data_IF_167854899955
#
_entry.id   IF_167854899955
#
_cell.length_a   1.000
_cell.length_b   1.000
_cell.length_c   1.000
_cell.angle_alpha   90.00
_cell.angle_beta   90.00
_cell.angle_gamma   90.00
#
_symmetry.space_group_name_H-M   'P 1'
#
loop_
_entity.id
_entity.type
_entity.pdbx_description
1 polymer ?
#
# COMPACT_ATOMS: atom_id res chain seq x y z
N UNK A 1 23.53 -43.55 44.70
CA UNK A 1 25.00 -44.21 44.06
C UNK A 1 24.43 -44.25 42.38
N UNK A 2 25.90 -44.14 41.80
CA UNK A 2 25.87 -44.01 40.47
C UNK A 2 26.81 -45.60 39.95
N UNK A 3 26.56 -45.79 38.87
CA UNK A 3 27.39 -46.54 37.96
C UNK A 3 27.60 -45.88 36.57
N UNK A 4 28.28 -45.31 35.90
CA UNK A 4 29.41 -46.06 35.38
C UNK A 4 29.04 -46.93 34.12
N UNK A 5 29.39 -46.69 32.71
CA UNK A 5 30.50 -46.85 31.98
C UNK A 5 30.85 -48.55 31.85
N UNK A 6 31.00 -48.84 30.66
CA UNK A 6 32.19 -48.52 29.19
C UNK A 6 31.37 -48.68 28.30
N UNK A 7 32.26 -48.57 26.54
CA UNK A 7 33.79 -48.56 26.60
C UNK A 7 34.39 -49.93 26.41
N UNK A 8 35.01 -50.08 25.26
CA UNK A 8 35.53 -49.72 23.52
C UNK A 8 35.24 -50.64 23.04
N UNK A 9 35.65 -50.70 21.12
CA UNK A 9 35.06 -49.30 20.39
C UNK A 9 36.41 -49.30 19.32
N UNK A 10 36.27 -50.07 18.62
CA UNK A 10 37.06 -50.51 17.43
C UNK A 10 36.38 -50.57 16.44
N UNK A 11 36.46 -51.01 14.81
CA UNK A 11 37.72 -50.32 13.84
C UNK A 11 38.25 -50.68 12.66
N UNK A 12 38.31 -49.83 11.61
CA UNK A 12 38.84 -50.83 10.36
C UNK A 12 38.01 -49.62 9.47
N UNK A 13 38.71 -49.39 8.22
CA UNK A 13 38.49 -49.34 6.81
C UNK A 13 38.63 -49.94 5.53
N UNK A 14 37.96 -50.11 4.79
CA UNK A 14 38.00 -50.34 3.15
C UNK A 14 37.79 -49.22 1.78
N UNK A 15 38.33 -49.35 1.22
CA UNK A 15 38.11 -48.26 0.27
C UNK A 15 37.94 -48.04 -1.04
N UNK A 16 37.03 -46.79 -1.62
CA UNK A 16 37.31 -46.25 -2.89
C UNK A 16 36.87 -47.24 -3.95
N UNK A 17 35.53 -46.71 -4.54
CA UNK A 17 35.69 -46.80 -5.73
C UNK A 17 34.60 -45.66 -6.63
N UNK A 18 34.75 -45.29 -8.13
CA UNK A 18 33.62 -44.18 -8.71
C UNK A 18 33.56 -43.17 -8.09
N UNK A 19 33.77 -42.31 -9.00
CA UNK A 19 34.01 -40.76 -9.20
C UNK A 19 32.70 -40.27 -10.17
N UNK A 20 32.44 -39.08 -10.29
CA UNK A 20 31.54 -38.12 -10.58
C UNK A 20 31.94 -38.05 -12.01
N UNK A 21 30.83 -37.91 -12.88
CA UNK A 21 30.28 -36.45 -12.57
C UNK A 21 28.63 -36.21 -13.10
N UNK A 22 28.23 -34.90 -12.81
CA UNK A 22 27.15 -34.67 -13.19
C UNK A 22 26.11 -34.12 -14.64
N UNK A 23 25.46 -34.76 -14.91
CA UNK A 23 24.90 -34.62 -16.32
C UNK A 23 23.25 -35.01 -16.04
N UNK A 24 22.19 -34.37 -15.34
CA UNK A 24 20.69 -34.45 -15.63
C UNK A 24 20.18 -33.19 -15.29
N UNK A 25 20.61 -31.80 -15.92
CA UNK A 25 19.96 -30.78 -16.02
C UNK A 25 19.53 -29.85 -17.35
N UNK A 26 19.81 -30.93 -18.21
CA UNK A 26 19.35 -30.39 -19.58
C UNK A 26 18.31 -31.34 -20.60
N UNK A 27 17.80 -31.70 -19.86
CA UNK A 27 16.46 -32.39 -20.62
C UNK A 27 15.11 -32.48 -20.19
N UNK A 28 14.63 -31.28 -19.62
CA UNK A 28 13.49 -30.97 -18.97
C UNK A 28 13.02 -29.55 -20.08
N UNK A 29 13.64 -28.91 -20.86
CA UNK A 29 13.36 -27.65 -21.51
C UNK A 29 12.71 -28.12 -23.08
N UNK A 30 12.06 -29.18 -22.96
CA UNK A 30 11.46 -29.92 -24.56
C UNK A 30 10.51 -29.94 -25.02
N UNK A 31 9.27 -29.41 -23.77
CA UNK A 31 7.82 -30.06 -24.00
C UNK A 31 7.06 -28.75 -24.07
N UNK A 32 7.43 -27.43 -24.16
CA UNK A 32 7.07 -25.64 -24.11
C UNK A 32 7.06 -25.41 -25.53
N UNK A 33 6.89 -26.03 -26.51
CA UNK A 33 6.96 -24.97 -27.94
C UNK A 33 6.28 -25.78 -29.31
N UNK A 34 5.17 -26.79 -28.67
CA UNK A 34 4.74 -27.50 -30.42
C UNK A 34 3.41 -26.92 -29.94
N UNK A 35 2.96 -26.08 -30.22
CA UNK A 35 1.72 -25.15 -29.89
C UNK A 35 1.53 -23.45 -31.07
N UNK A 36 2.45 -23.23 -31.22
CA UNK A 36 1.87 -22.11 -32.10
C UNK A 36 3.24 -22.39 -33.35
N UNK A 37 2.21 -22.48 -34.07
CA UNK A 37 2.75 -23.10 -35.61
C UNK A 37 2.66 -21.65 -36.73
N UNK A 38 3.61 -21.00 -36.63
CA UNK A 38 4.13 -19.71 -37.79
C UNK A 38 5.28 -20.69 -38.68
N UNK A 39 5.11 -20.63 -39.85
CA UNK A 39 5.41 -21.14 -41.26
C UNK A 39 7.00 -20.39 -41.22
N UNK A 40 8.30 -21.29 -41.56
CA UNK A 40 9.30 -20.71 -42.75
C UNK A 40 9.21 -20.16 -43.64
N UNK A 41 10.14 -18.74 -43.85
CA UNK A 41 10.69 -18.21 -44.72
C UNK A 41 12.66 -17.82 -44.34
N UNK A 42 13.27 -17.91 -45.18
CA UNK A 42 14.88 -17.89 -45.33
C UNK A 42 15.65 -17.48 -44.48
N UNK A 43 16.67 -18.14 -43.80
CA UNK A 43 17.57 -19.30 -44.50
C UNK A 43 18.79 -18.24 -45.20
N UNK A 44 20.44 -18.76 -44.95
CA UNK A 44 21.41 -18.17 -44.95
C UNK A 44 22.18 -17.41 -44.05
N UNK A 45 22.59 -18.01 -42.72
CA UNK A 45 24.23 -18.04 -43.21
C UNK A 45 25.26 -16.89 -43.50
N UNK A 46 25.84 -16.51 -43.02
CA UNK A 46 27.46 -16.66 -42.37
C UNK A 46 28.37 -17.34 -42.95
N UNK A 47 29.53 -16.73 -43.23
CA UNK A 47 30.82 -17.14 -43.17
C UNK A 47 31.65 -15.73 -43.42
N UNK A 48 33.08 -15.75 -42.49
CA UNK A 48 33.74 -14.32 -43.04
C UNK A 48 34.32 -14.47 -43.59
N UNK A 49 35.28 -13.18 -44.42
CA UNK A 49 36.99 -13.82 -45.27
C UNK A 49 37.81 -12.82 -44.71
N UNK A 50 39.00 -12.66 -44.89
CA UNK A 50 40.01 -11.83 -44.94
C UNK A 50 39.98 -10.04 -45.23
N UNK A 51 40.99 -10.04 -43.93
CA UNK A 51 42.11 -8.91 -44.62
C UNK A 51 42.20 -8.31 -45.39
N UNK A 52 42.34 -7.09 -44.99
CA UNK A 52 43.34 -6.17 -44.99
C UNK A 52 42.46 -4.70 -45.08
N UNK A 53 43.41 -4.26 -43.64
CA UNK A 53 43.83 -2.25 -44.05
C UNK A 53 45.01 -2.48 -42.36
N UNK A 54 45.52 -1.23 -43.03
CA UNK A 54 46.74 -0.66 -41.70
C UNK A 54 46.48 0.51 -41.34
N UNK A 55 47.58 0.86 -40.15
CA UNK A 55 47.06 2.12 -39.81
C UNK A 55 46.47 3.19 -38.77
N UNK A 56 46.43 3.95 -38.67
CA UNK A 56 47.50 4.48 -37.50
C UNK A 56 47.74 4.78 -35.68
N UNK A 57 49.12 4.22 -35.08
CA UNK A 57 48.84 4.62 -33.62
C UNK A 57 49.10 6.08 -33.80
N UNK A 58 49.22 6.30 -31.98
CA UNK A 58 49.81 7.62 -31.18
C UNK A 58 48.76 8.33 -30.46
N UNK A 59 48.40 8.02 -29.37
CA UNK A 59 48.83 8.59 -28.28
C UNK A 59 50.56 9.34 -28.39
N UNK A 60 50.78 10.39 -27.45
CA UNK A 60 51.00 10.37 -25.78
C UNK A 60 50.93 11.44 -25.44
N UNK A 61 50.69 11.40 -24.30
CA UNK A 61 50.78 12.84 -22.53
C UNK A 61 51.93 13.34 -22.58
N UNK A 62 51.70 14.53 -22.35
CA UNK A 62 52.11 14.91 -20.97
C UNK A 62 52.04 16.51 -20.55
N UNK A 63 51.49 15.50 -18.91
CA UNK A 63 51.86 16.53 -17.47
C UNK A 63 52.40 18.59 -17.94
N UNK A 64 51.47 19.35 -17.10
CA UNK A 64 52.08 21.03 -16.66
C UNK A 64 51.24 22.01 -15.91
N UNK A 65 51.70 21.83 -14.71
CA UNK A 65 51.09 22.48 -13.61
C UNK A 65 51.56 23.94 -13.82
N UNK A 66 50.24 25.18 -13.44
CA UNK A 66 50.94 26.62 -13.33
C UNK A 66 49.88 27.19 -12.37
N UNK A 67 49.33 27.02 -10.98
CA UNK A 67 48.81 28.09 -9.92
C UNK A 67 49.60 29.40 -9.95
N UNK A 68 48.55 30.42 -9.90
CA UNK A 68 49.32 32.08 -10.04
C UNK A 68 48.60 32.06 -8.48
N UNK A 69 49.00 32.74 -7.49
CA UNK A 69 48.16 32.97 -6.12
C UNK A 69 48.30 34.77 -6.13
N UNK A 70 46.89 34.56 -5.14
CA UNK A 70 46.40 35.99 -4.40
C UNK A 70 47.47 37.07 -4.21
N UNK A 71 47.48 38.02 -4.12
CA UNK A 71 47.43 39.37 -3.80
C UNK A 71 46.34 40.22 -3.54
N UNK A 72 45.99 40.78 -2.19
CA UNK A 72 45.69 41.75 -1.11
C UNK A 72 44.66 42.73 -2.10
N UNK A 73 43.38 42.85 -1.58
CA UNK A 73 43.56 44.29 -0.85
C UNK A 73 42.34 44.05 0.14
N UNK A 74 42.40 45.24 1.09
CA UNK A 74 41.81 44.91 2.80
C UNK A 74 41.14 46.30 3.06
N UNK A 75 39.77 46.05 3.55
CA UNK A 75 39.11 46.67 4.69
C UNK A 75 38.72 48.32 4.00
N UNK A 76 37.98 49.26 4.47
CA UNK A 76 37.12 49.09 5.76
C UNK A 76 36.01 48.98 6.20
N UNK A 77 35.49 48.91 7.35
CA UNK A 77 34.36 48.83 7.89
C UNK A 77 33.68 50.45 8.00
N UNK A 78 32.47 50.62 7.82
CA UNK A 78 31.60 52.35 8.36
C UNK A 78 30.27 51.89 9.13
N UNK A 79 30.46 52.87 9.83
CA UNK A 79 29.51 52.95 11.00
C UNK A 79 28.77 53.84 11.65
N UNK A 80 27.26 53.55 11.31
CA UNK A 80 26.11 54.49 11.28
C UNK A 80 24.57 54.38 11.00
N UNK A 81 23.76 53.67 11.84
CA UNK A 81 23.04 54.42 12.94
C UNK A 81 21.79 55.53 12.87
N UNK A 82 21.09 54.81 13.08
CA UNK A 82 19.66 55.65 13.64
C UNK A 82 19.11 56.64 12.41
N UNK A 83 17.87 56.46 11.93
CA UNK A 83 16.72 56.93 12.11
C UNK A 83 16.45 58.85 12.16
N UNK A 84 16.11 59.15 10.50
CA UNK A 84 15.12 60.26 10.69
C UNK A 84 13.75 59.87 9.83
N UNK A 85 12.82 60.80 10.17
CA UNK A 85 11.55 59.95 9.34
C UNK A 85 11.25 61.45 7.32
N UNK A 86 10.67 60.96 6.94
CA UNK A 86 9.43 61.01 7.33
C UNK A 86 8.49 59.89 6.16
N UNK A 87 6.93 60.74 6.38
CA UNK A 87 5.90 59.62 5.69
C UNK A 87 5.52 60.35 4.31
N UNK A 88 5.60 59.94 3.38
CA UNK A 88 5.42 59.88 2.16
C UNK A 88 4.40 59.02 1.15
N UNK A 89 3.01 59.07 0.58
CA UNK A 89 3.05 58.25 0.15
C UNK A 89 3.18 57.77 -1.17
N UNK A 90 3.18 56.25 -1.75
CA UNK A 90 3.52 55.62 -2.34
C UNK A 90 2.79 53.81 -2.83
N UNK A 91 1.88 54.36 -3.72
CA UNK A 91 0.80 53.61 -4.33
C UNK A 91 1.56 52.46 -5.71
N UNK A 92 1.95 51.17 -5.21
CA UNK A 92 2.34 50.17 -5.45
C UNK A 92 1.20 48.77 -5.78
N UNK A 93 1.13 48.30 -6.81
CA UNK A 93 0.86 46.93 -6.95
C UNK A 93 0.66 46.11 -5.69
N UNK A 94 -0.47 45.21 -5.63
CA UNK A 94 -0.80 44.36 -5.11
C UNK A 94 -0.38 42.80 -5.53
N UNK A 95 -0.29 41.70 -4.49
CA UNK A 95 -0.51 40.18 -4.62
C UNK A 95 -1.96 40.04 -4.96
N UNK A 96 -2.38 39.35 -5.66
CA UNK A 96 -4.00 38.76 -5.67
C UNK A 96 -3.98 37.48 -5.17
N UNK A 97 -4.64 37.46 -4.35
CA UNK A 97 -5.20 36.27 -3.65
C UNK A 97 -4.85 34.69 -4.54
N UNK A 98 -3.65 34.20 -4.60
CA UNK A 98 -3.62 33.29 -5.63
C UNK A 98 -4.39 31.70 -5.36
N UNK A 99 -5.61 31.74 -6.35
CA UNK A 99 -6.76 30.65 -6.13
C UNK A 99 -6.05 29.55 -6.21
N UNK A 100 -6.33 28.53 -4.92
CA UNK A 100 -5.80 27.09 -4.81
C UNK A 100 -6.82 26.56 -5.42
N UNK A 101 -6.91 26.37 -6.79
CA UNK A 101 -7.36 25.62 -7.85
C UNK A 101 -6.80 24.01 -7.12
N UNK A 102 -6.73 22.69 -6.62
CA UNK A 102 -6.80 21.96 -5.82
C UNK A 102 -6.15 21.24 -7.69
N UNK A 103 -5.09 20.93 -7.96
CA UNK A 103 -4.36 20.53 -9.23
C UNK A 103 -4.46 18.96 -8.81
N UNK A 104 -6.14 18.13 -9.21
CA UNK A 104 -6.30 16.89 -9.61
C UNK A 104 -5.18 15.73 -9.60
N UNK A 105 -5.04 16.42 -11.40
CA UNK A 105 -3.61 16.19 -11.69
C UNK A 105 -2.27 15.86 -11.20
N UNK A 106 -1.92 17.10 -10.00
CA UNK A 106 -0.51 16.62 -8.98
C UNK A 106 -0.86 15.46 -7.87
N UNK A 107 -2.38 15.62 -7.73
CA UNK A 107 -2.80 14.90 -5.95
C UNK A 107 -2.81 13.33 -6.61
N UNK A 108 -3.52 13.03 -8.03
CA UNK A 108 -3.14 11.70 -8.76
C UNK A 108 -1.71 11.73 -8.93
N UNK A 109 -0.99 11.85 -9.37
CA UNK A 109 0.44 11.79 -9.50
C UNK A 109 1.14 11.18 -8.40
N UNK A 110 0.77 12.21 -7.30
CA UNK A 110 1.47 12.29 -5.89
C UNK A 110 0.75 11.00 -5.53
N UNK A 111 -0.52 10.68 -5.68
CA UNK A 111 -1.33 9.24 -5.22
C UNK A 111 -0.46 7.81 -5.83
N UNK A 112 -0.22 8.25 -7.63
CA UNK A 112 0.20 6.78 -8.06
C UNK A 112 1.75 6.82 -7.66
N UNK A 113 2.80 7.46 -6.88
CA UNK A 113 4.03 6.86 -6.48
C UNK A 113 3.58 6.78 -4.70
N UNK A 114 2.42 7.09 -3.97
CA UNK A 114 2.49 5.87 -2.74
C UNK A 114 2.35 4.69 -2.87
N UNK A 115 2.86 3.92 -1.37
CA UNK A 115 2.35 2.24 -1.45
C UNK A 115 1.25 1.55 -1.31
N UNK A 116 0.09 2.57 -1.46
CA UNK A 116 -1.65 2.49 -1.67
C UNK A 116 -1.76 1.49 -0.56
N UNK A 117 -1.11 1.30 0.63
CA UNK A 117 -1.23 0.42 1.76
C UNK A 117 -2.84 0.63 2.11
N UNK A 118 -3.35 1.77 2.66
CA UNK A 118 -4.22 2.79 2.97
C UNK A 118 -4.12 2.60 4.69
N UNK A 119 -3.03 2.62 5.42
CA UNK A 119 -2.73 2.47 6.93
C UNK A 119 -3.09 3.18 7.56
N UNK A 120 -3.72 4.57 7.20
CA UNK A 120 -3.72 5.75 7.72
C UNK A 120 -2.93 6.23 8.63
N UNK A 121 -1.59 5.98 8.72
CA UNK A 121 -0.51 6.19 9.52
C UNK A 121 0.26 7.42 9.28
N UNK A 122 0.04 7.87 8.51
CA UNK A 122 0.29 9.45 8.25
C UNK A 122 -0.70 10.45 8.77
N UNK A 123 -1.80 10.20 9.31
CA UNK A 123 -3.04 10.52 9.70
C UNK A 123 -4.37 11.12 9.06
N UNK A 124 -3.77 10.69 7.60
CA UNK A 124 -4.86 10.46 6.46
C UNK A 124 -5.52 9.31 6.60
N UNK A 125 -7.17 9.24 6.33
CA UNK A 125 -7.66 8.29 5.95
C UNK A 125 -7.73 7.64 4.96
N UNK A 126 -6.89 8.16 3.82
CA UNK A 126 -5.98 7.16 2.87
C UNK A 126 -5.36 7.48 2.10
N UNK A 127 -4.69 7.30 1.08
CA UNK A 127 -2.97 7.97 0.53
C UNK A 127 -3.81 8.81 -0.80
N UNK A 128 -4.94 8.82 -1.52
CA UNK A 128 -5.40 9.93 -1.85
C UNK A 128 -5.39 11.28 -1.18
N UNK A 129 -6.41 11.21 0.11
CA UNK A 129 -6.40 12.32 1.21
C UNK A 129 -5.13 12.74 1.35
N UNK A 130 -4.14 12.17 1.72
CA UNK A 130 -2.68 12.58 1.94
C UNK A 130 -1.80 13.01 0.51
N UNK A 131 -2.19 12.45 -0.04
CA UNK A 131 -1.41 13.08 -1.71
C UNK A 131 -2.23 14.37 -2.04
N UNK A 132 -3.67 14.51 -1.85
CA UNK A 132 -4.49 16.12 -2.23
C UNK A 132 -3.46 16.68 -0.57
N UNK A 133 -3.46 16.56 0.12
CA UNK A 133 -2.39 17.33 1.42
C UNK A 133 -1.03 17.91 0.98
N UNK A 134 -0.42 16.78 0.47
CA UNK A 134 0.88 17.11 -0.36
C UNK A 134 0.62 18.56 -1.58
N UNK A 135 -0.36 18.07 -2.20
CA UNK A 135 -0.65 18.61 -3.54
C UNK A 135 -0.89 20.06 -3.24
N UNK A 136 -1.61 20.44 -1.77
CA UNK A 136 -2.20 21.56 -1.53
C UNK A 136 -1.11 22.09 -0.87
N UNK A 137 -0.12 21.41 -0.27
CA UNK A 137 1.21 22.30 0.66
C UNK A 137 0.31 22.34 2.51
N UNK A 138 -0.58 21.48 2.27
CA UNK A 138 -1.27 21.29 4.37
C UNK A 138 -0.15 19.90 4.64
N UNK A 139 0.09 19.09 3.93
CA UNK A 139 1.28 18.46 4.25
C UNK A 139 2.85 18.31 3.96
N UNK A 140 3.37 17.51 4.90
CA UNK A 140 4.86 17.29 4.17
C UNK A 140 4.94 15.79 3.28
N UNK A 141 5.97 15.78 2.82
CA UNK A 141 6.53 14.64 1.86
C UNK A 141 6.95 13.79 2.63
N UNK A 142 7.00 13.51 4.09
CA UNK A 142 8.20 12.68 4.92
C UNK A 142 7.15 11.71 5.42
N UNK A 143 5.96 12.07 5.64
CA UNK A 143 5.02 11.64 6.48
C UNK A 143 4.44 10.00 6.76
N UNK A 144 4.91 9.44 5.32
CA UNK A 144 4.38 8.10 4.98
C UNK A 144 5.72 6.90 5.16
N UNK A 145 5.64 6.21 6.30
CA UNK A 145 6.43 5.16 6.80
C UNK A 145 6.83 4.00 6.13
N UNK A 146 5.35 3.46 5.62
CA UNK A 146 5.83 2.50 4.65
C UNK A 146 6.02 2.80 3.06
N UNK A 147 6.29 4.34 2.02
CA UNK A 147 6.55 4.63 1.48
C UNK A 147 8.32 4.50 1.73
N UNK A 148 9.00 4.60 2.81
CA UNK A 148 10.24 4.97 2.81
C UNK A 148 10.97 6.14 2.29
N UNK A 149 12.18 5.93 2.65
CA UNK A 149 13.12 7.16 1.97
C UNK A 149 12.61 7.34 0.44
N UNK A 150 12.55 5.95 0.30
CA UNK A 150 12.63 6.38 -1.49
C UNK A 150 11.43 6.66 -1.84
N UNK A 151 10.45 6.47 -1.29
CA UNK A 151 9.42 7.42 -1.33
C UNK A 151 9.54 8.36 -1.60
N UNK A 152 9.81 9.42 -0.33
CA UNK A 152 10.46 10.48 -0.34
C UNK A 152 10.92 11.30 -1.27
N UNK A 153 11.60 10.87 -1.43
CA UNK A 153 12.91 11.05 -2.28
C UNK A 153 12.10 11.51 -4.43
N UNK A 154 11.36 10.48 -4.25
CA UNK A 154 10.43 10.43 -5.61
C UNK A 154 9.38 11.68 -5.24
N UNK A 155 8.70 11.74 -4.15
CA UNK A 155 7.70 12.41 -3.94
C UNK A 155 8.22 14.26 -4.22
N UNK A 156 9.65 14.29 -3.75
CA UNK A 156 10.80 15.87 -4.01
C UNK A 156 10.85 15.65 -5.60
N UNK A 157 11.43 14.92 -5.97
CA UNK A 157 11.50 14.82 -7.52
C UNK A 157 10.35 15.23 -8.15
N UNK A 158 9.10 14.08 -7.74
CA UNK A 158 7.98 14.67 -8.39
C UNK A 158 8.00 16.40 -8.40
N UNK A 159 8.02 16.92 -7.46
CA UNK A 159 7.12 18.74 -7.09
C UNK A 159 8.88 19.34 -7.26
N UNK A 160 9.35 18.99 -7.77
CA UNK A 160 10.72 19.86 -7.72
C UNK A 160 11.14 20.61 -6.36
N UNK A 161 11.11 19.96 -5.27
CA UNK A 161 11.46 20.40 -3.99
C UNK A 161 12.98 19.33 -3.72
N UNK A 162 13.57 19.80 -2.27
CA UNK A 162 14.92 18.84 -2.01
C UNK A 162 13.94 17.70 -0.74
N UNK A 163 14.84 16.86 -1.21
CA UNK A 163 14.59 15.60 -0.25
C UNK A 163 14.68 15.81 1.10
N UNK A 164 13.73 15.12 1.99
CA UNK A 164 13.70 15.71 3.32
C UNK A 164 14.04 13.98 3.89
N UNK A 165 14.70 13.93 5.33
CA UNK A 165 14.39 12.70 6.05
C UNK A 165 13.03 12.08 6.45
N UNK A 166 12.67 10.74 5.82
CA UNK A 166 11.60 10.35 6.65
C UNK A 166 10.98 10.73 8.17
N UNK A 167 10.28 11.13 8.44
CA UNK A 167 9.65 11.60 9.84
C UNK A 167 9.31 10.85 10.53
N UNK A 168 10.29 10.43 12.02
CA UNK A 168 9.87 9.63 12.96
C UNK A 168 8.70 9.97 13.66
N UNK A 169 8.05 10.86 13.82
CA UNK A 169 6.92 11.05 14.36
C UNK A 169 5.47 10.49 13.86
N UNK A 170 5.68 9.94 12.76
CA UNK A 170 4.62 8.98 11.75
C UNK A 170 4.78 7.41 11.66
N UNK A 171 6.06 7.30 12.29
CA UNK A 171 6.62 6.03 12.60
C UNK A 171 7.90 5.61 11.88
N UNK A 172 8.45 4.48 11.70
CA UNK A 172 9.73 4.00 11.05
C UNK A 172 9.30 3.42 10.17
N UNK A 173 10.61 3.34 9.01
CA UNK A 173 10.79 2.66 7.76
C UNK A 173 10.52 1.17 8.20
N UNK A 174 9.97 -0.02 7.47
CA UNK A 174 9.61 -1.23 8.33
C UNK A 174 9.21 -2.48 7.23
N UNK A 175 9.59 -3.51 7.06
CA UNK A 175 9.57 -4.34 5.96
C UNK A 175 8.13 -4.86 6.00
N UNK A 176 7.75 -4.59 4.66
CA UNK A 176 6.00 -5.13 4.44
C UNK A 176 5.95 -6.58 5.00
N UNK A 177 4.65 -6.40 5.60
CA UNK A 177 4.23 -7.59 6.45
C UNK A 177 3.28 -8.40 5.79
N UNK A 178 2.27 -9.27 5.92
CA UNK A 178 1.33 -10.06 6.24
C UNK A 178 0.25 -10.11 7.46
N UNK A 179 -0.39 -9.59 6.97
CA UNK A 179 -1.47 -10.49 8.30
C UNK A 179 -1.97 -11.68 8.39
N UNK A 180 -1.68 -12.51 10.06
CA UNK A 180 -2.23 -14.46 9.85
C UNK A 180 -3.29 -14.06 11.10
N UNK A 181 -4.23 -14.71 10.93
CA UNK A 181 -5.54 -15.38 11.83
C UNK A 181 -5.08 -16.56 12.01
N UNK A 182 -5.20 -17.04 13.84
CA UNK A 182 -5.17 -18.10 14.42
C UNK A 182 -6.62 -18.78 13.93
N UNK A 183 -7.13 -19.36 13.41
CA UNK A 183 -8.51 -20.19 12.88
C UNK A 183 -8.86 -21.24 14.27
N UNK A 184 -7.93 -21.79 14.93
CA UNK A 184 -8.34 -21.82 16.60
C UNK A 184 -8.94 -20.93 17.31
N UNK A 185 -8.75 -20.09 17.56
CA UNK A 185 -9.45 -18.44 18.08
C UNK A 185 -10.27 -18.25 17.52
N UNK A 186 -10.21 -17.62 16.58
CA UNK A 186 -11.11 -17.11 15.66
C UNK A 186 -12.45 -17.29 15.13
N UNK A 187 -13.28 -16.82 16.07
CA UNK A 187 -14.88 -16.90 16.34
C UNK A 187 -15.95 -16.38 15.68
N UNK A 188 -15.66 -16.14 14.32
CA UNK A 188 -15.84 -15.76 13.09
C UNK A 188 -17.12 -14.53 13.29
N UNK A 189 -16.50 -13.38 13.71
CA UNK A 189 -17.06 -11.77 14.15
C UNK A 189 -17.17 -11.47 12.87
N UNK A 190 -16.34 -11.04 11.63
CA UNK A 190 -16.87 -10.82 10.78
C UNK A 190 -15.85 -8.95 10.77
N UNK A 191 -15.35 -8.74 11.96
CA UNK A 191 -15.31 -7.48 12.19
C UNK A 191 -13.81 -6.87 11.15
N UNK A 192 -13.22 -8.05 10.84
CA UNK A 192 -11.85 -7.62 10.39
C UNK A 192 -12.52 -7.85 8.50
N UNK A 193 -13.25 -8.08 8.25
CA UNK A 193 -13.63 -7.99 6.85
C UNK A 193 -13.89 -6.54 6.54
N UNK A 194 -14.57 -6.23 7.95
CA UNK A 194 -15.39 -4.60 7.64
C UNK A 194 -13.98 -3.32 8.04
N UNK A 195 -13.22 -3.83 8.52
CA UNK A 195 -11.66 -3.01 8.72
C UNK A 195 -11.12 -2.74 7.37
N UNK A 196 -10.68 -4.25 6.67
CA UNK A 196 -9.80 -4.55 5.63
C UNK A 196 -10.05 -3.93 4.32
N UNK A 197 -9.40 -2.91 4.17
CA UNK A 197 -9.43 -1.54 3.16
C UNK A 197 -9.71 -2.53 1.73
N UNK A 198 -8.82 -3.88 1.27
CA UNK A 198 -8.81 -4.14 -0.21
C UNK A 198 -9.27 -5.70 -0.37
N UNK A 199 -10.01 -5.66 0.73
CA UNK A 199 -10.60 -7.61 0.51
C UNK A 199 -10.20 -8.46 0.92
N UNK A 200 -9.00 -8.41 1.16
CA UNK A 200 -7.88 -9.48 1.81
C UNK A 200 -8.39 -11.04 2.87
N UNK A 201 -9.38 -10.27 3.36
CA UNK A 201 -9.86 -11.43 4.84
C UNK A 201 -10.76 -12.38 3.65
N UNK A 202 -10.86 -13.30 3.96
CA UNK A 202 -11.81 -14.58 3.29
C UNK A 202 -12.45 -15.11 4.81
N UNK A 203 -13.57 -15.25 4.77
CA UNK A 203 -14.64 -16.22 5.22
C UNK A 203 -16.01 -15.56 5.82
N UNK A 204 -16.91 -16.11 7.02
CA UNK A 204 -18.07 -15.94 6.96
C UNK A 204 -18.63 -16.08 8.37
N UNK A 205 -19.94 -15.42 8.88
CA UNK A 205 -20.29 -15.38 10.00
C UNK A 205 -20.41 -16.88 10.61
N UNK A 206 -19.71 -16.69 11.77
CA UNK A 206 -19.63 -18.25 12.65
C UNK A 206 -18.73 -19.15 12.43
N UNK A 207 -18.11 -18.79 11.07
CA UNK A 207 -17.06 -19.81 10.30
C UNK A 207 -15.52 -18.99 10.80
N UNK A 208 -14.32 -19.53 11.05
CA UNK A 208 -13.31 -19.20 10.11
C UNK A 208 -12.81 -18.23 9.30
N UNK A 209 -12.06 -17.29 9.59
CA UNK A 209 -11.55 -16.57 8.79
C UNK A 209 -9.71 -16.48 8.46
N UNK A 210 -9.21 -16.07 7.05
CA UNK A 210 -8.13 -16.94 6.78
C UNK A 210 -7.84 -15.76 5.81
N UNK A 211 -6.67 -14.91 5.36
CA UNK A 211 -5.68 -14.30 4.63
C UNK A 211 -5.59 -14.79 3.11
N UNK A 212 -5.77 -13.94 2.12
CA UNK A 212 -5.24 -14.20 1.05
C UNK A 212 -4.01 -12.86 0.98
N UNK A 213 -2.93 -13.62 1.40
CA UNK A 213 -1.43 -13.20 1.34
C UNK A 213 -1.14 -12.23 0.25
N UNK A 214 -1.37 -12.58 -1.29
CA UNK A 214 -1.28 -11.48 -2.58
C UNK A 214 -1.67 -10.18 -2.43
N UNK A 215 -3.28 -10.45 -1.96
CA UNK A 215 -4.12 -9.33 -1.67
C UNK A 215 -3.97 -8.17 -0.74
N UNK A 216 -2.96 -8.96 0.41
CA UNK A 216 -2.59 -8.19 1.92
C UNK A 216 -1.52 -7.34 1.93
N UNK A 217 -2.02 -6.04 2.04
CA UNK A 217 -0.62 -4.61 2.28
C UNK A 217 -0.39 -4.03 3.29
N UNK A 218 -0.38 -5.51 4.23
CA UNK A 218 -0.36 -5.09 5.51
C UNK A 218 -0.36 -4.04 6.69
N UNK A 219 -1.61 -3.55 6.25
CA UNK A 219 -2.35 -2.33 6.41
C UNK A 219 -2.51 -2.07 7.96
N UNK A 220 -2.53 -3.59 8.40
CA UNK A 220 -2.65 -3.30 10.25
C UNK A 220 -4.21 -3.21 11.07
N UNK A 221 -4.32 -2.47 9.86
CA UNK A 221 -6.51 -1.89 10.35
C UNK A 221 -7.59 -3.19 11.17
N UNK A 222 -7.06 -4.74 10.74
CA UNK A 222 -7.89 -5.67 11.10
C UNK A 222 -7.38 -5.89 12.33
N UNK A 223 -6.30 -5.75 12.76
CA UNK A 223 -5.27 -6.13 14.19
C UNK A 223 -6.71 -5.67 15.10
N UNK A 224 -6.53 -4.54 15.75
CA UNK A 224 -7.12 -3.97 16.58
C UNK A 224 -9.03 -3.88 15.76
N UNK A 225 -9.58 -4.51 14.90
CA UNK A 225 -10.53 -4.56 14.66
C UNK A 225 -11.08 -5.93 15.55
N UNK A 226 -10.24 -7.09 15.55
CA UNK A 226 -10.66 -7.80 16.10
C UNK A 226 -10.96 -7.97 18.12
N UNK A 227 -12.20 -8.68 18.21
CA UNK A 227 -12.45 -8.81 19.32
C UNK A 227 -11.79 -9.72 20.32
N UNK A 228 -11.33 -11.06 19.82
CA UNK A 228 -10.36 -11.71 20.74
C UNK A 228 -8.58 -12.02 20.07
N UNK A 229 -8.32 -10.82 20.00
CA UNK A 229 -6.83 -10.48 19.18
C UNK A 229 -5.85 -11.53 18.36
N UNK A 230 -6.65 -12.68 17.49
CA UNK A 230 -6.14 -13.78 17.37
C UNK A 230 -6.03 -13.53 15.67
N UNK A 231 -4.52 -12.34 15.30
CA UNK A 231 -4.64 -11.77 14.67
C UNK A 231 -2.85 -11.15 14.64
N UNK A 232 -2.29 -11.93 13.87
CA UNK A 232 -0.56 -11.51 13.61
C UNK A 232 -0.15 -10.34 12.95
N UNK A 233 1.08 -9.78 12.92
CA UNK A 233 1.83 -9.06 11.91
C UNK A 233 2.89 -10.06 11.63
N UNK A 234 3.00 -10.85 10.47
CA UNK A 234 4.27 -11.28 10.12
C UNK A 234 5.24 -10.64 9.14
N UNK A 235 6.14 -10.91 9.12
CA UNK A 235 7.61 -10.42 7.99
C UNK A 235 7.21 -11.27 7.42
N UNK A 236 6.97 -10.75 5.82
CA UNK A 236 6.48 -10.94 4.45
C UNK A 236 7.96 -11.77 3.75
N UNK A 237 8.21 -12.75 3.35
CA UNK A 237 8.76 -13.92 2.31
C UNK A 237 9.03 -13.77 1.35
N UNK A 238 8.08 -12.86 0.07
CA UNK A 238 8.52 -12.68 -0.99
C UNK A 238 9.55 -11.56 -0.98
N UNK A 239 10.83 -10.84 -0.07
CA UNK A 239 11.57 -10.01 0.09
C UNK A 239 12.62 -10.09 -0.37
N UNK A 240 13.72 -9.63 -0.72
CA UNK A 240 13.47 -7.81 -1.38
C UNK A 240 12.56 -7.80 -2.93
N UNK A 241 11.72 -6.97 -3.09
CA UNK A 241 11.24 -6.36 -4.36
C UNK A 241 11.64 -5.64 -4.78
N UNK A 242 11.61 -5.32 -6.26
CA UNK A 242 12.71 -4.62 -6.76
C UNK A 242 11.61 -3.39 -7.30
N UNK A 243 12.06 -2.36 -7.43
CA UNK A 243 10.93 -0.93 -7.47
C UNK A 243 9.93 -0.83 -8.26
N UNK A 244 9.56 -1.26 -9.37
CA UNK A 244 8.78 -1.72 -10.56
C UNK A 244 7.56 -2.80 -9.92
N UNK A 245 8.39 -4.16 -9.20
CA UNK A 245 7.49 -4.66 -8.18
C UNK A 245 6.64 -4.23 -7.13
N UNK A 246 7.43 -3.62 -6.65
CA UNK A 246 6.52 -2.54 -5.24
C UNK A 246 5.84 -1.90 -6.42
N UNK A 247 5.69 -0.95 -7.23
CA UNK A 247 5.02 0.29 -8.16
C UNK A 247 3.76 -1.09 -8.51
N UNK A 248 3.66 -2.48 -9.22
CA UNK A 248 2.86 -2.83 -9.28
C UNK A 248 2.13 -3.81 -8.74
N UNK A 249 2.49 -4.20 -6.74
CA UNK A 249 1.80 -3.93 -5.99
C UNK A 249 0.85 -3.02 -5.70
N UNK A 250 1.57 -2.30 -5.43
CA UNK A 250 0.61 -0.87 -4.94
C UNK A 250 -0.04 -0.37 -6.10
N UNK A 251 -0.48 -0.39 -6.95
CA UNK A 251 -1.47 -0.34 -8.46
C UNK A 251 -2.77 -1.61 -7.78
N UNK A 252 -2.40 -2.65 -7.36
CA UNK A 252 -3.13 -3.73 -7.42
C UNK A 252 -3.64 -3.45 -6.39
N UNK A 253 -3.04 -3.33 -5.28
CA UNK A 253 -3.50 -2.65 -3.60
C UNK A 253 -4.17 -1.53 -4.00
N UNK A 254 -4.68 -0.72 -4.72
CA UNK A 254 -5.50 0.57 -4.89
C UNK A 254 -6.67 0.03 -6.19
N UNK A 255 -6.29 -0.85 -6.84
CA UNK A 255 -7.65 -1.41 -8.16
C UNK A 255 -8.60 -2.17 -6.80
N UNK A 256 -7.92 -3.07 -5.55
CA UNK A 256 -8.44 -3.80 -4.76
C UNK A 256 -9.43 -2.37 -3.77
N UNK A 257 -8.61 -1.17 -3.26
CA UNK A 257 -9.51 -0.56 -2.42
C UNK A 257 -10.80 0.36 -3.67
N UNK A 258 -10.23 0.88 -4.46
CA UNK A 258 -11.06 1.58 -5.38
C UNK A 258 -12.54 0.38 -5.57
N UNK A 259 -11.79 -0.98 -5.79
CA UNK A 259 -13.44 -1.71 -6.12
C UNK A 259 -14.27 -2.10 -4.61
N UNK A 260 -13.56 -2.08 -3.25
CA UNK A 260 -14.06 -1.92 -2.31
C UNK A 260 -15.03 -0.76 -1.98
N UNK A 261 -14.40 0.24 -2.48
CA UNK A 261 -15.58 1.75 -2.43
C UNK A 261 -16.07 1.31 -3.08
N UNK A 262 -16.21 1.57 -4.07
CA UNK A 262 -17.67 1.45 -5.34
C UNK A 262 -18.40 0.55 -5.02
N UNK A 263 -18.63 -0.99 -3.93
CA UNK A 263 -19.03 -1.29 -3.61
C UNK A 263 -20.03 -1.03 -2.10
N UNK A 264 -19.14 -0.26 -1.85
CA UNK A 264 -19.71 -0.02 -0.36
C UNK A 264 -20.54 1.27 -0.85
N UNK A 265 -20.67 2.30 -1.33
CA UNK A 265 -20.95 3.39 -1.69
C UNK A 265 -22.57 2.69 -2.61
N UNK A 266 -22.15 2.08 -3.38
CA UNK A 266 -23.63 1.48 -4.10
C UNK A 266 -24.35 0.59 -2.98
N UNK A 267 -23.79 -0.22 -2.02
CA UNK A 267 -24.73 -0.12 -0.90
C UNK A 267 -25.10 0.35 -0.11
N UNK A 268 -24.99 1.98 0.15
CA UNK A 268 -24.85 2.79 1.01
C UNK A 268 -25.88 3.70 0.25
N UNK A 269 -26.03 4.20 -1.31
CA UNK A 269 -27.16 4.67 -1.83
C UNK A 269 -28.40 3.68 -1.54
N UNK A 270 -28.52 2.31 -2.17
CA UNK A 270 -29.39 1.25 -1.76
C UNK A 270 -29.74 1.53 -0.67
N UNK A 271 -29.14 1.53 0.16
CA UNK A 271 -29.81 1.56 1.93
C UNK A 271 -30.70 3.06 1.79
N UNK A 272 -29.85 4.08 1.48
CA UNK A 272 -30.22 5.07 1.48
C UNK A 272 -31.96 5.61 0.65
N UNK A 273 -32.12 4.76 -0.16
CA UNK A 273 -32.92 4.84 -1.39
C UNK A 273 -33.95 3.91 -0.24
N UNK A 274 -33.94 3.18 -0.12
CA UNK A 274 -35.23 2.15 0.55
C UNK A 274 -35.55 3.18 1.68
N UNK A 275 -34.62 3.69 2.26
CA UNK A 275 -35.52 4.36 3.94
C UNK A 275 -36.51 5.30 3.61
N UNK A 276 -35.93 6.21 2.23
CA UNK A 276 -36.47 7.28 1.35
C UNK A 276 -38.00 6.48 1.16
N UNK A 277 -37.57 5.60 0.57
CA UNK A 277 -38.79 5.75 0.15
C UNK A 277 -39.93 4.66 0.78
N UNK A 278 -39.47 4.00 1.97
CA UNK A 278 -40.30 3.88 2.92
C UNK A 278 -40.66 5.24 3.97
N UNK A 279 -40.40 5.97 4.43
CA UNK A 279 -40.60 7.12 4.38
C UNK A 279 -41.63 7.70 3.31
N UNK A 280 -41.60 7.80 2.39
CA UNK A 280 -42.96 7.97 1.51
C UNK A 280 -43.64 7.21 1.42
N UNK A 281 -43.64 5.93 1.56
CA UNK A 281 -44.74 5.27 1.92
C UNK A 281 -45.36 5.35 2.55
N UNK A 282 -44.54 6.14 3.67
CA UNK A 282 -45.76 5.91 5.37
C UNK A 282 -45.97 7.31 5.77
N UNK A 283 -46.18 8.09 4.51
CA UNK A 283 -46.43 9.33 4.41
C UNK A 283 -47.48 9.66 4.95
N UNK A 284 -48.13 8.64 3.42
CA UNK A 284 -49.95 8.38 3.90
C UNK A 284 -50.47 8.91 5.23
N UNK A 285 -51.22 10.22 5.76
CA UNK A 285 -51.98 10.38 6.85
C UNK A 285 -52.59 9.59 7.12
N UNK A 286 -52.29 8.37 8.35
CA UNK A 286 -52.75 8.04 9.18
C UNK A 286 -54.24 8.18 9.90
N UNK A 287 -55.37 7.94 8.82
CA UNK A 287 -56.78 8.36 10.09
C UNK A 287 -56.68 8.32 11.09
N UNK A 288 -57.34 8.75 12.05
CA UNK A 288 -56.88 8.98 13.88
C UNK A 288 -57.58 7.92 14.26
N UNK A 289 -57.17 6.92 14.85
CA UNK A 289 -57.10 5.40 15.02
C UNK A 289 -58.13 5.84 16.45
N UNK A 290 -59.28 4.91 16.21
CA UNK A 290 -60.35 5.43 17.23
C UNK A 290 -60.35 5.04 18.71
N UNK A 291 -60.35 5.28 19.88
CA UNK A 291 -60.20 4.89 21.37
C UNK A 291 -60.91 3.20 21.49
N UNK A 292 -62.32 2.79 20.07
CA UNK A 292 -62.86 2.09 20.09
C UNK A 292 -62.01 0.94 19.20
N UNK A 293 -61.46 1.53 18.04
CA UNK A 293 -60.80 0.09 17.21
C UNK A 293 -59.78 -0.09 18.07
N UNK A 294 -59.17 0.69 18.76
CA UNK A 294 -57.98 0.00 19.64
C UNK A 294 -58.37 -1.03 20.85
N UNK A 295 -59.36 -0.70 21.18
CA UNK A 295 -60.06 -1.68 22.43
C UNK A 295 -60.20 -2.88 21.81
N UNK A 296 -61.45 -2.66 20.86
CA UNK A 296 -61.13 -4.38 19.71
C UNK A 296 -60.80 -4.73 18.99
N UNK A 297 -59.22 -4.29 18.79
CA UNK A 297 -57.87 -5.04 18.76
C UNK A 297 -57.39 -6.08 19.76
N UNK A 298 -57.40 -5.17 21.01
CA UNK A 298 -56.98 -5.58 21.68
C UNK A 298 -58.14 -6.95 22.58
N UNK A 299 -59.58 -6.23 22.28
CA UNK A 299 -60.41 -7.48 22.69
C UNK A 299 -60.18 -9.03 21.85
N UNK A 300 -59.77 -8.83 20.74
CA UNK A 300 -59.86 -9.77 19.80
C UNK A 300 -58.12 -10.63 19.66
N UNK A 301 -57.78 -9.80 20.20
CA UNK A 301 -56.28 -10.26 20.79
C UNK A 301 -56.42 -11.21 22.06
N UNK A 302 -57.05 -10.95 23.16
CA UNK A 302 -57.16 -11.69 24.19
C UNK A 302 -58.37 -12.84 24.03
N UNK A 303 -59.21 -12.83 22.67
CA UNK A 303 -60.54 -13.80 22.44
C UNK A 303 -59.75 -15.00 21.77
N UNK A 304 -58.34 -14.61 21.08
CA UNK A 304 -57.41 -15.75 20.08
C UNK A 304 -56.75 -16.39 20.99
N UNK A 305 -56.44 -15.76 22.32
CA UNK A 305 -55.17 -16.35 23.08
C UNK A 305 -56.16 -17.06 24.31
N UNK A 306 -57.25 -17.16 24.19
CA UNK A 306 -58.26 -17.72 25.00
C UNK A 306 -59.09 -19.12 24.49
N UNK A 307 -59.15 -18.94 23.48
CA UNK A 307 -59.01 -20.16 22.29
C UNK A 307 -57.79 -20.86 22.22
N UNK A 308 -56.53 -20.32 22.37
CA UNK A 308 -55.57 -20.90 21.90
C UNK A 308 -54.97 -21.71 23.17
N UNK A 309 -55.63 -21.40 24.36
CA UNK A 309 -55.14 -22.07 25.62
C UNK A 309 -56.57 -23.03 26.04
N UNK A 310 -57.35 -23.18 25.09
CA UNK A 310 -58.52 -24.56 24.86
C UNK A 310 -58.33 -25.74 24.64
N UNK A 311 -57.58 -25.51 23.03
CA UNK A 311 -57.10 -26.84 22.36
C UNK A 311 -55.93 -27.59 22.45
N UNK A 312 -55.36 -27.25 23.82
CA UNK A 312 -54.11 -27.58 24.35
C UNK A 312 -53.97 -28.56 25.53
N UNK A 313 -55.27 -29.08 25.36
CA UNK A 313 -55.50 -30.33 27.03
C UNK A 313 -56.01 -31.94 26.76
#
# INVERSE_FOLDING_TARGET
>A
MPHLQDSVGSGGPESATHALPALHHLLRDLWILDSIGIRHRAVCRIVAWCSHCHAVSAVTSLSGHRQVSLRHLQRPLARSSRSTFPCTAAASSGRPGGSIRVNLTTASRIDALLPQTQCTRCGYPGCLPYAQAIAQGTAGIDQCPPGGQAGVDALAALLGRATQPLNPAFGIEAPPTVAVIDEAVCIGCTKCIQACPVDAIIGASKRMHSIIDAECTGCDLCVPACPVDCISMQVRGDLPLSRPELMQRAQHARRRFDARNRRLDLKQQQRAQRLHGNAQSSATPTPPISRSAVLEAIARGKAKRAGQSADGK
#
